data_IF_105626862146
#
_entry.id   IF_105626862146
#
_cell.length_a   1.000
_cell.length_b   1.000
_cell.length_c   1.000
_cell.angle_alpha   90.00
_cell.angle_beta   90.00
_cell.angle_gamma   90.00
#
_symmetry.space_group_name_H-M   'P 1'
#
loop_
_entity.id
_entity.type
_entity.pdbx_description
1 polymer ?
#
# COMPACT_ATOMS: atom_id res chain seq x y z
N UNK A 1 0.65 -17.62 26.94
CA UNK A 1 0.55 -17.23 25.36
C UNK A 1 -0.65 -17.43 24.87
N UNK A 2 -1.39 -18.20 24.59
CA UNK A 2 -2.54 -18.40 23.56
C UNK A 2 -3.99 -18.33 24.26
N UNK A 3 -3.55 -18.74 26.08
CA UNK A 3 -4.44 -18.24 27.12
C UNK A 3 -4.73 -16.74 27.11
N UNK A 4 -3.70 -16.09 27.56
CA UNK A 4 -3.35 -14.74 27.69
C UNK A 4 -4.15 -14.02 26.43
N UNK A 5 -4.08 -14.13 25.15
CA UNK A 5 -4.78 -13.80 24.01
C UNK A 5 -6.64 -13.80 24.38
N UNK A 6 -7.20 -15.13 25.00
CA UNK A 6 -8.55 -15.72 25.02
C UNK A 6 -9.24 -14.53 25.86
N UNK A 7 -7.99 -13.89 26.75
CA UNK A 7 -8.53 -13.25 27.94
C UNK A 7 -9.23 -11.81 27.63
N UNK A 8 -9.09 -11.48 26.49
CA UNK A 8 -9.02 -9.75 26.05
C UNK A 8 -10.80 -10.28 25.13
N UNK A 9 -11.11 -8.96 24.58
CA UNK A 9 -11.89 -8.48 23.33
C UNK A 9 -11.78 -9.29 22.38
N UNK A 10 -12.75 -10.02 21.69
CA UNK A 10 -12.68 -10.37 20.51
C UNK A 10 -12.05 -9.98 19.26
N UNK A 11 -12.34 -8.24 19.40
CA UNK A 11 -11.56 -7.05 18.37
C UNK A 11 -9.89 -7.26 18.42
N UNK A 12 -9.09 -7.42 19.40
CA UNK A 12 -8.00 -7.38 20.04
C UNK A 12 -7.38 -8.89 19.87
N UNK A 13 -7.93 -9.84 20.29
CA UNK A 13 -8.05 -11.56 19.62
C UNK A 13 -7.76 -11.39 18.19
N UNK A 14 -8.45 -10.82 17.14
CA UNK A 14 -8.02 -11.17 15.72
C UNK A 14 -6.57 -10.20 15.91
N UNK A 15 -6.87 -8.98 16.03
CA UNK A 15 -5.28 -8.45 15.86
C UNK A 15 -4.05 -9.15 16.49
N UNK A 16 -4.33 -9.35 17.48
CA UNK A 16 -2.72 -10.24 18.07
C UNK A 16 -2.50 -11.25 17.24
N UNK A 17 -3.54 -12.52 17.04
CA UNK A 17 -3.42 -13.54 15.72
C UNK A 17 -3.10 -13.05 14.71
N UNK A 18 -3.08 -11.88 14.39
CA UNK A 18 -2.99 -11.53 12.65
C UNK A 18 -1.34 -11.19 12.72
N UNK A 19 -0.89 -10.07 14.36
CA UNK A 19 0.62 -9.71 14.53
C UNK A 19 0.95 -10.89 14.50
N UNK A 20 0.50 -11.70 15.43
CA UNK A 20 1.51 -12.97 15.40
C UNK A 20 1.54 -13.85 14.11
N UNK A 21 0.60 -13.80 13.09
CA UNK A 21 0.63 -14.63 12.00
C UNK A 21 1.98 -14.08 11.46
N UNK A 22 1.79 -12.66 10.79
CA UNK A 22 2.93 -12.12 10.12
C UNK A 22 4.17 -10.97 10.94
N UNK A 23 4.52 -11.83 12.34
CA UNK A 23 5.65 -10.99 12.85
C UNK A 23 6.73 -10.68 12.50
N UNK A 24 7.30 -11.97 11.54
CA UNK A 24 8.53 -12.03 10.63
C UNK A 24 8.85 -10.58 9.79
N UNK A 25 7.59 -10.24 9.16
CA UNK A 25 7.45 -9.10 8.40
C UNK A 25 7.25 -7.84 9.04
N UNK A 26 6.10 -7.87 10.28
CA UNK A 26 6.30 -6.72 10.71
C UNK A 26 7.87 -6.07 11.48
N UNK A 27 8.33 -7.53 11.89
CA UNK A 27 9.64 -7.05 12.67
C UNK A 27 11.00 -6.77 11.55
N UNK A 28 10.57 -6.81 10.35
CA UNK A 28 11.85 -7.23 8.91
C UNK A 28 12.88 -5.30 9.39
N UNK A 29 12.40 -4.35 9.59
CA UNK A 29 12.89 -3.26 9.68
C UNK A 29 13.76 -2.69 10.89
N UNK A 30 13.85 -3.74 11.68
CA UNK A 30 14.47 -4.04 12.82
C UNK A 30 16.36 -4.39 12.24
N UNK A 31 16.38 -5.04 11.28
CA UNK A 31 17.29 -5.77 10.99
C UNK A 31 17.70 -5.20 9.42
N UNK A 32 17.07 -4.43 9.28
CA UNK A 32 17.54 -3.59 8.01
C UNK A 32 17.94 -1.74 8.39
N UNK A 33 19.69 -1.75 7.87
CA UNK A 33 20.31 -0.52 8.70
C UNK A 33 19.52 0.62 8.05
N UNK A 34 19.41 1.74 8.75
CA UNK A 34 18.96 2.80 7.98
C UNK A 34 17.28 3.12 7.73
N UNK A 35 16.64 1.45 7.83
CA UNK A 35 15.01 1.76 7.60
C UNK A 35 14.35 2.25 9.49
N UNK A 36 13.61 3.49 8.59
CA UNK A 36 12.87 4.24 9.82
C UNK A 36 11.92 3.32 10.73
N UNK A 37 12.32 3.77 11.93
CA UNK A 37 11.01 2.76 12.86
C UNK A 37 9.73 3.22 12.89
N UNK A 38 9.05 3.96 11.83
CA UNK A 38 7.73 4.72 11.59
C UNK A 38 7.80 4.74 9.61
N UNK A 39 6.27 4.10 10.00
CA UNK A 39 5.66 4.24 8.38
C UNK A 39 5.27 5.67 7.94
N UNK A 40 5.39 6.75 8.97
CA UNK A 40 5.10 7.92 8.62
C UNK A 40 4.81 8.26 6.92
N UNK A 41 6.36 8.27 6.58
CA UNK A 41 6.62 8.80 5.40
C UNK A 41 5.55 7.90 4.35
N UNK A 42 5.06 6.87 4.49
CA UNK A 42 4.52 5.83 3.41
C UNK A 42 3.07 6.42 3.71
N UNK A 43 2.61 6.35 4.73
CA UNK A 43 1.17 7.08 5.18
C UNK A 43 0.93 8.28 4.51
N UNK A 44 1.89 9.29 4.66
CA UNK A 44 2.03 10.18 4.57
C UNK A 44 1.96 10.77 2.97
N UNK A 45 2.81 9.97 2.04
CA UNK A 45 2.35 9.87 0.83
C UNK A 45 1.07 9.07 0.37
N UNK A 46 0.94 8.15 0.57
CA UNK A 46 -0.77 7.56 0.44
C UNK A 46 -1.83 9.01 0.95
N UNK A 47 -1.73 9.27 2.71
CA UNK A 47 -2.75 10.21 2.25
C UNK A 47 -2.58 11.28 1.34
N UNK A 48 -1.44 12.26 1.65
CA UNK A 48 -1.29 12.95 0.39
C UNK A 48 -2.01 12.97 -1.05
N UNK A 49 -1.02 11.55 -1.49
CA UNK A 49 -1.62 11.78 -3.23
C UNK A 49 -2.94 11.08 -2.84
N UNK A 50 -3.35 10.05 -2.63
CA UNK A 50 -4.85 9.70 -3.02
C UNK A 50 -6.22 10.78 -2.30
N UNK A 51 -5.85 11.17 -1.39
CA UNK A 51 -6.62 12.63 -1.11
C UNK A 51 -6.35 13.34 -1.11
N UNK A 52 -5.23 14.61 -1.75
CA UNK A 52 -5.16 15.40 -1.36
C UNK A 52 -4.67 16.12 -2.60
N UNK A 53 -3.90 15.27 -3.60
CA UNK A 53 -3.56 15.64 -5.01
C UNK A 53 -4.34 15.12 -6.05
N UNK A 54 -5.57 14.01 -6.04
CA UNK A 54 -5.95 13.36 -6.39
C UNK A 54 -7.34 14.34 -6.79
N UNK A 55 -8.21 14.47 -5.45
CA UNK A 55 -9.42 15.81 -5.36
C UNK A 55 -8.52 17.40 -6.28
N UNK A 56 -7.23 17.52 -5.71
CA UNK A 56 -7.11 18.56 -6.64
C UNK A 56 -6.95 18.99 -8.18
N UNK A 57 -6.98 17.12 -8.33
CA UNK A 57 -7.06 16.79 -9.90
C UNK A 57 -8.55 17.01 -10.58
N UNK A 58 -9.60 16.99 -9.68
CA UNK A 58 -10.89 17.42 -10.46
C UNK A 58 -11.29 18.98 -10.11
N UNK A 59 -10.89 19.76 -9.87
CA UNK A 59 -11.04 21.05 -9.68
C UNK A 59 -11.21 22.12 -11.00
N UNK A 60 -10.75 21.65 -12.41
CA UNK A 60 -11.03 22.12 -13.46
C UNK A 60 -11.68 20.97 -14.28
N UNK A 61 -12.93 21.65 -15.08
CA UNK A 61 -13.22 21.08 -15.94
C UNK A 61 -12.68 20.57 -16.79
N UNK A 62 -11.54 20.50 -17.28
CA UNK A 62 -10.66 19.95 -17.84
C UNK A 62 -10.49 18.25 -17.32
N UNK A 63 -10.31 18.58 -15.84
CA UNK A 63 -9.62 17.83 -15.10
C UNK A 63 -11.05 16.68 -14.89
N UNK A 64 -12.58 17.36 -14.98
CA UNK A 64 -13.13 16.51 -14.44
C UNK A 64 -13.76 15.89 -16.06
N UNK A 65 -13.53 16.77 -17.34
CA UNK A 65 -13.47 15.64 -18.52
C UNK A 65 -12.70 14.61 -18.91
N UNK A 66 -11.21 14.73 -17.82
CA UNK A 66 -10.09 13.77 -18.48
C UNK A 66 -10.89 12.55 -17.79
N UNK A 67 -11.19 12.95 -16.38
CA UNK A 67 -11.84 11.50 -15.49
C UNK A 67 -13.24 10.81 -16.11
N UNK A 68 -13.78 11.73 -16.53
CA UNK A 68 -15.15 11.09 -17.48
C UNK A 68 -14.34 10.21 -18.53
N UNK A 69 -13.69 10.38 -19.07
CA UNK A 69 -12.74 10.03 -20.33
C UNK A 69 -12.65 8.37 -20.16
N UNK A 70 -11.63 8.64 -18.86
CA UNK A 70 -11.03 7.54 -18.44
C UNK A 70 -11.91 6.46 -17.66
N UNK A 71 -12.86 6.90 -17.18
CA UNK A 71 -14.08 5.97 -16.44
C UNK A 71 -14.93 5.29 -17.31
N UNK A 72 -15.12 6.23 -18.71
CA UNK A 72 -15.94 5.24 -20.18
C UNK A 72 -14.96 4.26 -20.12
N UNK A 73 -13.55 4.62 -20.79
CA UNK A 73 -12.75 3.81 -21.44
C UNK A 73 -12.13 2.33 -20.40
N UNK A 74 -12.19 2.59 -18.55
CA UNK A 74 -12.26 1.56 -17.50
C UNK A 74 -13.66 0.48 -18.08
N UNK A 75 -14.60 1.20 -17.67
CA UNK A 75 -15.83 0.18 -18.15
C UNK A 75 -16.00 -0.59 -19.55
N UNK A 76 -15.38 -0.10 -21.00
CA UNK A 76 -15.67 -0.39 -22.16
C UNK A 76 -14.12 -1.19 -22.07
N UNK A 77 -13.78 -1.41 -21.10
CA UNK A 77 -12.30 -2.69 -21.07
C UNK A 77 -11.37 -2.28 -22.00
N UNK A 78 -11.00 -0.82 -22.20
CA UNK A 78 -9.76 -0.69 -23.01
C UNK A 78 -8.74 0.00 -22.29
N UNK A 79 -8.98 0.33 -20.63
CA UNK A 79 -8.00 0.52 -20.01
C UNK A 79 -7.12 -1.07 -19.34
N UNK A 80 -7.83 -1.71 -20.14
CA UNK A 80 -7.31 -3.33 -19.57
C UNK A 80 -7.41 -3.76 -17.61
N UNK A 81 -6.83 -4.87 -17.82
CA UNK A 81 -6.80 -5.04 -16.07
C UNK A 81 -5.11 -4.77 -15.80
N UNK A 82 -4.57 -4.10 -14.97
CA UNK A 82 -3.21 -4.50 -14.70
C UNK A 82 -2.88 -6.01 -14.66
N UNK A 83 -2.13 -6.06 -15.40
CA UNK A 83 -1.50 -7.26 -15.41
C UNK A 83 -0.74 -8.02 -14.69
N UNK A 84 0.38 -6.71 -13.75
CA UNK A 84 1.32 -6.96 -13.09
C UNK A 84 1.15 -5.67 -12.15
N UNK A 85 1.54 -6.55 -10.40
CA UNK A 85 1.51 -5.54 -9.60
C UNK A 85 3.02 -4.67 -9.49
N UNK A 86 2.30 -3.52 -8.97
CA UNK A 86 4.51 -2.72 -8.51
C UNK A 86 4.78 -3.40 -7.88
N UNK A 87 4.36 -4.03 -7.02
CA UNK A 87 5.90 -5.13 -6.38
C UNK A 87 6.28 -6.33 -7.25
N UNK A 88 5.70 -6.81 -8.41
CA UNK A 88 6.16 -7.22 -9.65
C UNK A 88 6.90 -6.53 -10.36
N UNK A 89 6.63 -5.68 -10.24
CA UNK A 89 7.63 -4.51 -11.22
C UNK A 89 8.89 -3.95 -10.58
N UNK A 90 8.89 -3.70 -9.41
CA UNK A 90 9.73 -3.82 -8.26
C UNK A 90 10.66 -4.78 -8.45
N UNK A 91 10.22 -6.17 -8.17
CA UNK A 91 10.78 -7.48 -8.11
C UNK A 91 12.24 -7.51 -9.57
N UNK A 92 11.77 -7.05 -10.60
CA UNK A 92 12.49 -7.17 -11.85
C UNK A 92 13.77 -5.90 -11.87
N UNK A 93 13.95 -4.60 -10.75
CA UNK A 93 14.83 -4.20 -10.12
C UNK A 93 16.10 -5.00 -9.55
N UNK A 94 15.37 -6.04 -8.47
CA UNK A 94 16.01 -6.35 -7.89
C UNK A 94 18.07 -7.10 -8.29
N UNK A 95 17.59 -7.78 -9.39
CA UNK A 95 19.04 -7.99 -10.21
C UNK A 95 20.24 -6.89 -9.77
N UNK A 96 19.70 -5.43 -10.45
CA UNK A 96 20.32 -3.91 -10.15
C UNK A 96 20.88 -3.42 -8.45
N UNK A 97 20.15 -3.81 -8.06
CA UNK A 97 20.64 -3.97 -6.47
C UNK A 97 21.56 -3.83 -5.82
N UNK A 98 22.31 -5.36 -6.27
CA UNK A 98 24.02 -5.79 -5.99
C UNK A 98 24.72 -4.71 -6.54
N UNK A 99 25.78 -4.03 -5.71
CA UNK A 99 26.96 -3.58 -6.52
C UNK A 99 27.83 -4.67 -6.57
N UNK A 100 28.30 -4.59 -8.02
CA UNK A 100 29.54 -5.49 -8.33
C UNK A 100 30.64 -4.94 -7.96
#
# INVERSE_FOLDING_TARGET
MIAEIESFEKSVQKRLRMIGKNWKGLTAFYFVGGAPATNNLIENYHGTSLKTHHKKQFRTEKGLENQMKLSSMKRDGILGKCMETLLNAYSRLIPFLSPG
#
